data_IF_420318866107
#
_entry.id   IF_420318866107
#
_cell.length_a   1.000
_cell.length_b   1.000
_cell.length_c   1.000
_cell.angle_alpha   90.00
_cell.angle_beta   90.00
_cell.angle_gamma   90.00
#
_symmetry.space_group_name_H-M   'P 1'
#
loop_
_entity.id
_entity.type
_entity.pdbx_description
1 polymer ?
#
# COMPACT_ATOMS: atom_id res chain seq x y z
N UNK A 1 -59.21 -11.97 -0.74
CA UNK A 1 -58.50 -10.40 -0.97
C UNK A 1 -57.09 -10.32 -0.13
N UNK A 2 -57.50 -10.86 1.26
CA UNK A 2 -56.50 -11.09 2.59
C UNK A 2 -54.66 -11.79 1.67
N UNK A 3 -54.73 -12.60 1.09
CA UNK A 3 -53.75 -13.54 0.79
C UNK A 3 -53.08 -12.42 -0.13
N UNK A 4 -53.78 -11.46 -1.06
CA UNK A 4 -52.64 -10.97 -1.94
C UNK A 4 -52.28 -10.12 -1.46
N UNK A 5 -52.69 -9.17 0.00
CA UNK A 5 -52.32 -8.31 0.56
C UNK A 5 -50.84 -8.88 1.62
N UNK A 6 -50.61 -9.95 1.98
CA UNK A 6 -49.95 -11.21 2.55
C UNK A 6 -48.51 -10.73 1.57
N UNK A 7 -49.08 -11.62 0.36
CA UNK A 7 -47.63 -11.69 -0.93
C UNK A 7 -47.26 -10.37 -1.28
N UNK A 8 -48.03 -9.32 -1.09
CA UNK A 8 -47.79 -7.89 -1.80
C UNK A 8 -46.23 -6.94 -0.52
N UNK A 9 -46.96 -7.51 0.50
CA UNK A 9 -46.08 -7.23 1.62
C UNK A 9 -44.80 -8.01 2.06
N UNK A 10 -44.86 -9.27 1.50
CA UNK A 10 -43.57 -10.37 1.66
C UNK A 10 -42.47 -9.76 0.39
N UNK A 11 -43.39 -9.53 -0.92
CA UNK A 11 -42.64 -8.99 -1.84
C UNK A 11 -41.55 -7.70 -1.74
N UNK A 12 -42.02 -6.63 -0.77
CA UNK A 12 -41.56 -5.17 -0.29
C UNK A 12 -40.80 -5.61 0.95
N UNK A 13 -40.81 -6.87 1.47
CA UNK A 13 -39.92 -7.09 2.27
C UNK A 13 -38.32 -7.72 2.05
N UNK A 14 -38.72 -8.41 0.77
CA UNK A 14 -37.76 -8.62 0.12
C UNK A 14 -36.94 -8.18 -0.80
N UNK A 15 -37.67 -6.90 -1.23
CA UNK A 15 -37.24 -5.54 -2.08
C UNK A 15 -36.29 -5.01 -1.09
N UNK A 16 -37.13 -4.66 0.29
CA UNK A 16 -36.20 -3.95 0.97
C UNK A 16 -34.85 -4.69 1.27
N UNK A 17 -35.44 -5.63 1.75
CA UNK A 17 -33.71 -6.85 2.25
C UNK A 17 -32.60 -6.90 1.18
N UNK A 18 -32.90 -7.15 -0.24
CA UNK A 18 -32.44 -6.90 -1.09
C UNK A 18 -31.65 -5.84 -1.71
N UNK A 19 -32.26 -4.78 -1.37
CA UNK A 19 -31.78 -3.20 -1.29
C UNK A 19 -30.47 -2.91 -0.11
N UNK A 20 -31.03 -3.47 1.07
CA UNK A 20 -29.87 -3.47 2.20
C UNK A 20 -28.81 -4.23 1.90
N UNK A 21 -28.90 -5.12 1.21
CA UNK A 21 -27.45 -6.13 1.24
C UNK A 21 -27.02 -5.48 -0.02
N UNK A 22 -27.20 -5.32 -1.55
CA UNK A 22 -26.66 -4.81 -2.66
C UNK A 22 -25.89 -3.82 -1.89
N UNK A 23 -26.33 -2.45 -1.34
CA UNK A 23 -25.55 -1.79 -0.38
C UNK A 23 -24.45 -1.61 0.68
N UNK A 24 -25.06 -2.69 1.29
CA UNK A 24 -24.02 -3.11 2.61
C UNK A 24 -22.81 -3.75 2.51
N UNK A 25 -23.08 -4.70 1.76
CA UNK A 25 -21.74 -5.87 1.37
C UNK A 25 -20.70 -4.72 0.67
N UNK A 26 -21.02 -4.04 -0.60
CA UNK A 26 -20.41 -2.93 -0.87
C UNK A 26 -19.06 -2.22 -0.04
N UNK A 27 -20.43 -1.55 1.18
CA UNK A 27 -19.50 -0.44 1.70
C UNK A 27 -18.98 -1.03 2.59
N UNK A 28 -18.99 -2.43 3.61
CA UNK A 28 -18.18 -3.20 4.18
C UNK A 28 -16.64 -3.40 3.70
N UNK A 29 -16.67 -3.88 2.53
CA UNK A 29 -15.54 -4.24 1.33
C UNK A 29 -14.66 -2.55 1.13
N UNK A 30 -15.18 -1.78 1.38
CA UNK A 30 -14.93 -0.73 0.66
C UNK A 30 -13.95 0.16 2.41
N UNK A 31 -14.72 -0.59 3.31
CA UNK A 31 -14.03 0.07 4.72
C UNK A 31 -12.23 -1.12 4.50
N UNK A 32 -12.61 -1.98 4.00
CA UNK A 32 -11.33 -3.04 4.20
C UNK A 32 -10.45 -3.06 3.06
N UNK A 33 -11.09 -1.99 1.97
CA UNK A 33 -10.07 -1.94 0.81
C UNK A 33 -9.31 -1.03 1.42
N UNK A 34 -9.45 0.75 1.80
CA UNK A 34 -8.59 1.08 2.34
C UNK A 34 -7.55 0.68 3.48
N UNK A 35 -7.85 -0.17 4.23
CA UNK A 35 -7.19 -0.66 5.18
C UNK A 35 -5.94 -1.29 4.52
N UNK A 36 -6.34 -2.56 3.56
CA UNK A 36 -5.69 -3.56 2.72
C UNK A 36 -4.48 -2.69 2.51
N UNK A 37 -4.87 -1.35 1.68
CA UNK A 37 -3.40 -0.55 0.68
C UNK A 37 -2.89 -0.14 1.91
N UNK A 38 -2.86 0.26 3.14
CA UNK A 38 -2.12 0.64 3.86
C UNK A 38 -1.45 -0.19 4.30
N UNK A 39 -1.75 -1.48 4.93
CA UNK A 39 -1.15 -2.77 4.87
C UNK A 39 -0.38 -3.23 4.22
N UNK A 40 -0.65 -3.33 2.68
CA UNK A 40 0.36 -3.56 1.85
C UNK A 40 1.20 -2.55 1.25
N UNK A 41 1.07 -0.84 1.89
CA UNK A 41 2.53 0.00 1.67
C UNK A 41 2.99 0.09 2.92
N UNK A 42 3.00 -0.52 3.93
CA UNK A 42 3.50 -0.96 5.02
C UNK A 42 4.45 -2.11 4.71
N UNK A 43 3.99 -3.21 4.33
CA UNK A 43 4.57 -4.58 3.88
C UNK A 43 5.87 -3.91 2.50
N UNK A 44 5.35 -3.13 1.19
CA UNK A 44 6.17 -2.80 0.59
C UNK A 44 7.44 -2.04 1.11
N UNK A 45 7.05 -1.17 1.79
CA UNK A 45 7.84 0.01 2.61
C UNK A 45 9.23 -0.96 3.37
N UNK A 46 8.58 -1.89 4.21
CA UNK A 46 9.26 -3.16 5.04
C UNK A 46 10.60 -3.50 4.01
N UNK A 47 9.82 -4.27 3.08
CA UNK A 47 10.77 -4.97 2.00
C UNK A 47 11.81 -4.44 1.23
N UNK A 48 11.22 -2.65 0.71
CA UNK A 48 12.44 -1.91 0.10
C UNK A 48 13.59 -1.58 1.22
N UNK A 49 13.32 -1.49 2.53
CA UNK A 49 13.99 -1.12 3.90
C UNK A 49 14.85 -2.38 3.47
N UNK A 50 14.56 -3.57 4.07
CA UNK A 50 14.95 -4.87 3.84
C UNK A 50 15.93 -4.89 2.63
N UNK A 51 15.95 -4.63 1.84
CA UNK A 51 16.88 -4.68 0.44
C UNK A 51 17.73 -4.08 0.35
N UNK A 52 17.45 -2.64 1.09
CA UNK A 52 18.30 -1.50 1.31
C UNK A 52 19.81 -2.14 2.11
N UNK A 53 19.10 -2.53 3.33
CA UNK A 53 20.04 -3.23 4.21
C UNK A 53 20.62 -4.47 3.79
N UNK A 54 19.97 -5.32 3.13
CA UNK A 54 20.55 -6.80 2.97
C UNK A 54 21.79 -6.06 1.47
N UNK A 55 21.52 -5.67 0.64
CA UNK A 55 21.72 -5.28 -0.61
C UNK A 55 23.00 -3.72 -0.48
N UNK A 56 24.05 -3.80 0.33
CA UNK A 56 25.22 -3.10 0.40
C UNK A 56 25.93 -2.22 -1.25
N UNK A 57 25.39 -0.93 -1.61
CA UNK A 57 26.74 -0.43 -2.72
C UNK A 57 25.00 0.32 -3.65
N UNK A 58 25.94 1.37 -4.23
CA UNK A 58 25.20 2.00 -5.13
C UNK A 58 25.23 1.31 -6.72
N UNK A 59 24.28 1.81 -7.32
CA UNK A 59 24.06 0.73 -9.02
C UNK A 59 23.11 -0.29 -8.79
N UNK A 60 22.79 -1.23 -7.42
CA UNK A 60 22.22 -2.12 -7.45
C UNK A 60 20.55 -2.29 -7.80
N UNK A 61 20.16 -1.36 -8.16
CA UNK A 61 18.58 -0.74 -8.01
C UNK A 61 17.54 -1.95 -8.06
N UNK A 62 18.48 -2.13 -9.77
CA UNK A 62 17.69 -3.43 -10.23
C UNK A 62 17.34 -5.39 -9.17
N UNK A 63 18.53 -5.46 -8.58
CA UNK A 63 19.36 -6.51 -8.15
C UNK A 63 18.20 -6.40 -6.65
N UNK A 64 17.94 -4.60 -6.11
CA UNK A 64 17.36 -4.80 -4.88
C UNK A 64 15.93 -4.83 -4.99
N UNK A 65 15.30 -4.33 -6.50
CA UNK A 65 14.02 -4.12 -7.23
C UNK A 65 13.37 -5.93 -7.21
N UNK A 66 14.32 -6.83 -7.60
CA UNK A 66 14.56 -8.33 -7.56
C UNK A 66 13.99 -8.70 -6.34
N UNK A 67 14.73 -8.30 -5.42
CA UNK A 67 15.06 -8.77 -3.72
C UNK A 67 13.50 -8.54 -3.19
N UNK A 68 12.70 -7.40 -3.55
CA UNK A 68 12.00 -6.17 -3.02
C UNK A 68 10.50 -7.32 -3.17
N UNK A 69 10.30 -7.46 -4.70
CA UNK A 69 9.84 -8.58 -5.64
C UNK A 69 9.62 -10.13 -4.94
N UNK A 70 10.61 -10.75 -4.92
CA UNK A 70 10.97 -12.03 -4.37
C UNK A 70 10.60 -12.07 -2.77
N UNK A 71 10.62 -11.53 -1.96
CA UNK A 71 10.05 -11.09 -0.15
C UNK A 71 8.82 -10.62 -0.78
N UNK A 72 8.24 -9.84 -1.44
CA UNK A 72 6.75 -9.83 -1.28
C UNK A 72 6.10 -11.20 -1.65
N UNK A 73 6.55 -11.67 -2.47
CA UNK A 73 5.80 -13.20 -3.03
C UNK A 73 6.10 -14.20 -2.44
N UNK A 74 7.01 -14.25 -1.16
CA UNK A 74 7.20 -15.08 -0.49
C UNK A 74 6.23 -14.51 0.73
N UNK A 75 5.70 -13.58 1.37
CA UNK A 75 4.62 -12.63 2.03
C UNK A 75 3.40 -13.52 1.41
N UNK A 76 3.12 -13.94 0.25
CA UNK A 76 2.07 -14.10 -0.37
C UNK A 76 1.11 -12.71 -1.09
N UNK A 77 1.85 -11.80 -1.24
CA UNK A 77 1.51 -10.84 -1.98
C UNK A 77 2.31 -11.29 -3.40
N UNK A 78 0.91 -11.16 -4.47
CA UNK A 78 1.57 -10.88 -5.77
C UNK A 78 1.61 -9.50 -6.46
N UNK A 79 2.77 -9.47 -6.78
CA UNK A 79 3.13 -7.87 -7.13
C UNK A 79 1.90 -7.97 -8.70
N UNK A 80 0.85 -6.81 -8.86
CA UNK A 80 0.15 -6.24 -9.68
C UNK A 80 0.71 -4.84 -9.83
N UNK A 81 0.54 -4.35 -10.64
CA UNK A 81 0.36 -2.97 -11.11
C UNK A 81 0.83 -1.54 -9.87
N UNK A 82 -0.50 -2.25 -8.80
CA UNK A 82 -0.52 -1.30 -7.63
C UNK A 82 0.59 -1.72 -6.80
N UNK A 83 1.19 -3.03 -6.66
CA UNK A 83 2.23 -3.32 -5.83
C UNK A 83 3.53 -2.36 -6.28
N UNK A 84 3.52 -2.60 -7.59
CA UNK A 84 4.78 -1.81 -8.49
C UNK A 84 4.88 -0.71 -8.21
N UNK A 85 3.75 0.09 -8.29
CA UNK A 85 3.74 1.83 -8.01
C UNK A 85 3.82 1.76 -6.81
N UNK A 86 3.49 1.18 -5.34
CA UNK A 86 4.41 1.30 -3.83
C UNK A 86 5.59 0.99 -3.83
N UNK A 87 6.12 0.27 -5.02
CA UNK A 87 7.33 -0.22 -4.67
C UNK A 87 8.31 1.07 -5.59
N UNK A 88 7.92 1.48 -6.22
CA UNK A 88 8.50 2.84 -7.10
C UNK A 88 8.60 4.34 -5.74
N UNK A 89 7.22 4.31 -5.36
CA UNK A 89 6.65 5.06 -4.32
C UNK A 89 7.98 4.93 -3.27
N UNK A 90 8.09 3.87 -2.81
CA UNK A 90 8.56 3.41 -1.93
C UNK A 90 10.26 3.81 -1.85
N UNK A 91 10.77 3.39 -3.16
CA UNK A 91 11.99 3.68 -3.44
C UNK A 91 12.27 5.32 -3.62
N UNK A 92 11.48 5.96 -4.03
CA UNK A 92 11.48 7.36 -4.29
C UNK A 92 11.49 7.89 -3.04
N UNK A 93 10.60 7.92 -2.27
CA UNK A 93 10.52 8.70 -0.36
C UNK A 93 12.05 8.31 -0.03
N UNK A 94 12.89 7.24 0.25
CA UNK A 94 13.88 6.78 0.25
C UNK A 94 15.21 7.99 -0.59
N UNK A 95 14.82 8.01 -1.57
CA UNK A 95 15.72 8.47 -2.34
C UNK A 95 15.64 10.43 -1.73
N UNK A 96 14.55 10.68 -1.86
CA UNK A 96 14.33 11.98 -1.48
C UNK A 96 14.73 12.42 0.16
N UNK A 97 14.45 11.51 0.67
CA UNK A 97 15.00 11.50 2.36
C UNK A 97 16.61 11.18 2.17
N UNK A 98 16.98 10.74 0.95
CA UNK A 98 18.39 10.77 1.36
C UNK A 98 19.08 11.88 0.93
N UNK A 99 18.64 12.67 -0.23
CA UNK A 99 18.30 14.05 -0.68
C UNK A 99 18.89 15.00 0.20
N UNK A 100 17.44 15.07 0.83
CA UNK A 100 17.49 15.97 2.01
C UNK A 100 19.10 15.66 3.13
N UNK A 101 19.19 14.84 3.55
CA UNK A 101 19.76 14.52 4.34
C UNK A 101 21.52 14.87 3.99
N UNK A 102 21.76 14.86 2.88
CA UNK A 102 22.99 15.32 2.30
C UNK A 102 22.59 16.91 2.19
N UNK A 103 22.00 17.30 1.48
CA UNK A 103 21.33 18.99 1.61
C UNK A 103 21.74 19.85 3.09
N UNK A 104 21.24 19.11 4.28
CA UNK A 104 21.70 19.02 5.62
C UNK A 104 23.02 19.14 6.04
N UNK A 105 23.63 18.31 5.66
CA UNK A 105 24.93 18.10 6.24
C UNK A 105 25.92 19.09 5.28
N UNK A 106 25.74 19.44 4.04
CA UNK A 106 26.59 20.77 3.26
C UNK A 106 26.30 21.61 3.57
N UNK A 107 25.17 22.00 4.81
CA UNK A 107 25.00 23.07 5.14
C UNK A 107 25.68 23.57 6.63
N UNK A 108 26.32 22.06 7.25
CA UNK A 108 26.49 22.46 8.67
C UNK A 108 28.23 22.18 9.05
N UNK A 109 28.87 22.22 7.41
CA UNK A 109 29.95 22.62 7.80
C UNK A 109 30.52 24.18 7.97
N UNK A 110 30.60 24.91 9.02
CA UNK A 110 31.12 26.26 9.83
C UNK A 110 33.28 25.72 9.18
N UNK A 111 34.02 26.41 8.64
CA UNK A 111 34.75 25.67 8.63
C UNK A 111 35.96 25.51 9.94
N UNK A 112 36.50 24.76 9.89
CA UNK A 112 38.35 24.20 10.85
C UNK A 112 38.72 23.69 10.15
N UNK A 113 40.00 24.56 9.73
CA UNK A 113 41.51 24.65 9.12
C UNK A 113 42.25 25.17 8.52
N UNK A 114 42.41 26.42 8.73
CA UNK A 114 43.74 27.08 8.67
C UNK A 114 44.03 27.96 9.73
N UNK A 115 44.85 27.09 10.53
CA UNK A 115 45.77 27.62 11.36
C UNK A 115 47.17 27.04 11.10
#
# INVERSE_FOLDING_TARGET
MDSLLGYILDALLVLALGVTVKYLIPWIQSLITKQNLSVLTNWVQAAVAAAEQTIQGSGLGAQKKAFVVNLLHELGISVDSTVDALIEAAVKKLNDTAAVLSALAAIGEPGEEQT
#
